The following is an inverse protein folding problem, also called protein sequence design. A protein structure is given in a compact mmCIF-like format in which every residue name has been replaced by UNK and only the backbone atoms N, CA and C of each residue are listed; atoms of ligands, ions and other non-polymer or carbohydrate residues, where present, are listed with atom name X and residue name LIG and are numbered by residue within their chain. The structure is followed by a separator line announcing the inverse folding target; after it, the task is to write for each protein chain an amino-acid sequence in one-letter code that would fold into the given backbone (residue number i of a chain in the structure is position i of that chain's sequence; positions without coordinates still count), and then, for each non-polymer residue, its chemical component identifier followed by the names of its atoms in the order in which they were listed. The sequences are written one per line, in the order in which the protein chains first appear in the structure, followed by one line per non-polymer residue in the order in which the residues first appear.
data_IF_054679571370
#
_entry.id   IF_054679571370
#
_cell.length_a   1.000
_cell.length_b   1.000
_cell.length_c   1.000
_cell.angle_alpha   90.00
_cell.angle_beta   90.00
_cell.angle_gamma   90.00
#
_symmetry.space_group_name_H-M   'P 1'
#
loop_
_entity.id
_entity.type
_entity.pdbx_description
1 polymer ?
#
# COMPACT_ATOMS: atom_id res chain seq x y z
N UNK A 1 13.06 -20.22 6.07
CA UNK A 1 13.19 -19.05 5.42
C UNK A 1 13.24 -19.52 4.63
N UNK A 2 12.97 -18.84 3.33
CA UNK A 2 12.70 -19.37 2.15
C UNK A 2 11.93 -18.79 1.23
N UNK A 3 10.29 -18.77 1.03
CA UNK A 3 9.59 -18.49 -0.17
C UNK A 3 9.93 -16.72 -0.30
N UNK A 4 10.04 -16.02 0.73
CA UNK A 4 9.82 -14.24 0.66
C UNK A 4 11.12 -13.46 0.23
N UNK A 5 12.60 -14.75 -0.08
CA UNK A 5 13.57 -14.21 -0.58
C UNK A 5 13.85 -14.56 -1.50
N UNK A 6 13.32 -15.96 -2.04
CA UNK A 6 13.29 -16.42 -3.77
C UNK A 6 12.69 -15.63 -4.33
N UNK A 7 11.03 -14.30 -4.14
CA UNK A 7 10.60 -13.12 -4.99
C UNK A 7 11.93 -12.39 -5.19
N UNK A 8 12.82 -12.03 -4.80
CA UNK A 8 13.83 -10.78 -4.41
C UNK A 8 14.86 -10.87 -5.31
N UNK A 9 15.41 -11.66 -5.46
CA UNK A 9 16.78 -12.49 -5.86
C UNK A 9 16.68 -12.04 -8.08
N UNK A 10 16.01 -11.95 -8.73
CA UNK A 10 15.75 -11.89 -10.29
C UNK A 10 14.63 -11.23 -10.42
N UNK A 11 14.24 -10.47 -11.66
CA UNK A 11 14.14 -9.63 -12.25
C UNK A 11 12.22 -10.62 -12.70
N UNK A 12 11.37 -10.72 -12.08
CA UNK A 12 10.30 -11.43 -11.94
C UNK A 12 9.08 -11.01 -11.49
N UNK A 13 8.95 -10.10 -10.30
CA UNK A 13 8.02 -10.00 -9.49
C UNK A 13 6.88 -8.76 -10.38
N UNK A 14 7.30 -7.74 -11.20
CA UNK A 14 6.49 -7.22 -11.48
C UNK A 14 6.57 -7.65 -13.52
N UNK A 15 6.91 -9.07 -13.65
CA UNK A 15 6.96 -9.09 -15.20
C UNK A 15 5.44 -9.48 -14.94
N UNK A 16 5.02 -9.74 -16.47
CA UNK A 16 2.85 -9.31 -16.43
C UNK A 16 2.22 -10.70 -16.82
N UNK A 17 3.48 -11.96 -17.05
CA UNK A 17 2.80 -13.32 -16.78
C UNK A 17 3.14 -13.52 -14.84
N UNK A 18 3.87 -13.31 -14.57
CA UNK A 18 3.36 -13.52 -12.62
C UNK A 18 2.36 -12.74 -12.30
N UNK A 19 2.04 -10.97 -12.64
CA UNK A 19 1.24 -10.59 -12.13
C UNK A 19 -0.35 -10.88 -12.43
N UNK A 20 -0.14 -11.75 -14.04
CA UNK A 20 -1.58 -11.96 -14.19
C UNK A 20 -2.06 -13.65 -13.44
N UNK A 21 -0.95 -13.87 -12.93
CA UNK A 21 -1.20 -15.54 -12.29
C UNK A 21 -1.05 -15.63 -10.82
N UNK A 22 -0.29 -14.86 -10.10
CA UNK A 22 0.15 -14.39 -8.81
C UNK A 22 -0.16 -13.69 -8.11
N UNK A 23 -1.28 -13.51 -7.67
CA UNK A 23 -2.05 -12.88 -7.24
C UNK A 23 -1.84 -11.36 -6.12
N UNK A 24 -0.67 -12.18 -5.21
CA UNK A 24 0.28 -11.65 -4.44
C UNK A 24 1.09 -10.15 -4.80
N UNK A 25 1.26 -10.57 -5.91
CA UNK A 25 2.59 -9.39 -6.60
C UNK A 25 1.89 -8.38 -7.06
N UNK A 26 0.49 -8.64 -7.61
CA UNK A 26 -0.43 -7.30 -7.42
C UNK A 26 -0.57 -5.84 -6.29
N UNK A 27 0.44 -6.76 -5.59
CA UNK A 27 0.38 -5.95 -4.09
C UNK A 27 1.69 -5.27 -3.37
N UNK A 28 2.92 -5.92 -4.39
CA UNK A 28 4.32 -5.91 -3.87
C UNK A 28 4.36 -4.55 -4.45
N UNK A 29 5.40 -3.59 -3.12
CA UNK A 29 5.06 -2.49 -3.37
C UNK A 29 6.59 -2.29 -2.81
N UNK A 30 7.47 -1.80 -3.36
CA UNK A 30 9.37 -1.78 -2.93
C UNK A 30 9.84 -0.33 -3.01
N UNK A 31 9.93 0.33 -1.57
CA UNK A 31 10.58 1.20 -1.54
C UNK A 31 11.73 1.74 -1.77
N UNK A 32 12.95 0.83 -2.38
CA UNK A 32 13.88 1.29 -3.08
C UNK A 32 13.38 0.99 -4.82
N UNK A 33 12.29 0.41 -5.31
CA UNK A 33 12.33 0.22 -7.09
C UNK A 33 11.15 0.60 -7.14
N UNK A 34 10.79 2.04 -6.58
CA UNK A 34 9.65 2.63 -7.20
C UNK A 34 9.52 2.72 -8.86
N UNK A 35 10.29 2.69 -9.43
CA UNK A 35 9.77 2.95 -10.81
C UNK A 35 9.75 1.44 -11.50
N UNK A 36 10.06 0.06 -11.06
CA UNK A 36 9.66 -0.86 -11.19
C UNK A 36 8.47 -1.31 -10.92
N UNK A 37 8.04 -0.95 -9.48
CA UNK A 37 6.52 -0.80 -8.82
C UNK A 37 5.30 0.14 -9.99
N UNK A 38 6.01 0.81 -10.10
CA UNK A 38 5.44 2.13 -11.30
C UNK A 38 4.30 1.61 -12.86
N UNK A 39 5.52 1.11 -12.76
CA UNK A 39 6.13 0.23 -14.40
C UNK A 39 5.30 -1.04 -14.45
N UNK A 40 5.63 -1.93 -13.86
CA UNK A 40 4.50 -3.31 -13.80
C UNK A 40 4.39 -4.02 -12.65
N UNK A 41 3.76 -2.96 -11.90
CA UNK A 41 2.55 -4.11 -10.62
C UNK A 41 1.42 -3.29 -11.35
N UNK A 42 0.60 -4.13 -11.84
CA UNK A 42 -0.71 -4.04 -12.42
C UNK A 42 -1.66 -3.94 -12.07
N UNK A 43 -2.01 -3.45 -10.47
CA UNK A 43 -3.04 -3.07 -9.24
C UNK A 43 -3.08 -2.08 -8.58
N UNK A 44 -1.95 -2.63 -7.60
CA UNK A 44 -2.24 -1.61 -6.43
C UNK A 44 -1.80 0.00 -6.88
N UNK A 45 -0.72 0.68 -7.75
CA UNK A 45 -0.92 1.87 -8.46
C UNK A 45 -1.94 2.58 -8.95
N UNK A 46 -2.77 1.54 -9.52
CA UNK A 46 -4.10 2.05 -10.17
C UNK A 46 -5.29 1.99 -9.23
N UNK A 47 -5.09 1.07 -8.28
CA UNK A 47 -6.40 1.41 -7.19
C UNK A 47 -6.08 2.48 -6.42
N UNK A 48 -4.69 2.83 -5.82
CA UNK A 48 -4.31 3.37 -5.35
C UNK A 48 -4.74 5.07 -5.66
N UNK A 49 -4.54 5.49 -7.18
CA UNK A 49 -4.45 6.59 -8.07
C UNK A 49 -3.47 7.04 -8.34
N UNK A 50 -1.96 5.85 -7.79
CA UNK A 50 -0.77 6.95 -7.70
C UNK A 50 -0.29 7.34 -9.36
N UNK A 51 -0.97 6.56 -10.24
CA UNK A 51 -0.65 6.79 -11.41
C UNK A 51 -1.30 7.85 -12.06
N UNK A 52 -0.59 9.09 -12.49
CA UNK A 52 -1.54 10.12 -13.01
C UNK A 52 -2.36 10.29 -14.09
N UNK A 53 -1.82 9.28 -14.84
CA UNK A 53 -2.56 9.08 -16.38
C UNK A 53 -4.22 8.20 -15.81
N UNK A 54 -3.88 7.36 -15.53
CA UNK A 54 -4.90 6.67 -14.94
C UNK A 54 -5.68 6.70 -13.82
N UNK A 55 -5.81 7.88 -13.30
CA UNK A 55 -6.70 8.37 -11.88
C UNK A 55 -8.09 8.03 -12.47
N UNK A 56 -8.79 7.41 -11.66
CA UNK A 56 -9.98 7.41 -11.57
C UNK A 56 -11.43 7.82 -10.61
N UNK A 57 -11.46 9.16 -10.66
CA UNK A 57 -12.45 9.77 -9.56
C UNK A 57 -13.87 8.88 -9.09
N UNK A 58 -14.34 8.06 -9.95
CA UNK A 58 -15.01 7.08 -9.58
C UNK A 58 -14.40 6.16 -8.05
N UNK A 59 -13.14 5.96 -8.18
CA UNK A 59 -12.96 5.51 -7.06
C UNK A 59 -12.82 5.96 -5.91
N UNK A 60 -12.59 7.21 -5.89
CA UNK A 60 -12.58 7.96 -4.77
C UNK A 60 -14.18 8.04 -4.47
N UNK A 61 -14.61 8.75 -5.24
CA UNK A 61 -16.53 8.69 -4.86
C UNK A 61 -17.59 7.92 -4.12
N UNK A 62 -16.81 6.27 -4.53
CA UNK A 62 -17.03 4.97 -4.07
C UNK A 62 -16.35 4.96 -2.34
N UNK A 63 -14.99 5.14 -2.50
CA UNK A 63 -14.71 4.72 -0.89
C UNK A 63 -15.09 5.84 -0.33
N UNK A 64 -15.04 7.45 -0.35
CA UNK A 64 -15.53 8.42 0.18
C UNK A 64 -17.31 8.26 0.57
N UNK A 65 -17.53 7.40 0.05
CA UNK A 65 -19.66 7.37 -0.14
C UNK A 65 -19.61 5.56 1.16
N UNK A 66 -18.28 5.07 1.90
CA UNK A 66 -18.20 4.41 2.86
C UNK A 66 -18.85 5.56 4.21
N UNK A 67 -19.93 4.76 4.72
CA UNK A 67 -20.31 5.64 6.16
C UNK A 67 -19.24 5.15 7.44
N UNK A 68 -18.10 4.12 7.33
CA UNK A 68 -17.52 3.68 8.08
C UNK A 68 -16.65 2.78 7.61
N UNK A 69 -15.43 3.26 8.06
CA UNK A 69 -13.80 2.12 7.55
C UNK A 69 -13.53 1.52 9.10
N UNK A 70 -13.34 0.62 9.50
CA UNK A 70 -12.56 -0.29 10.41
C UNK A 70 -11.32 -1.06 10.02
N UNK A 71 -10.21 -0.17 10.60
CA UNK A 71 -9.14 -0.30 9.86
C UNK A 71 -8.47 -1.25 11.49
N UNK A 72 -7.72 -2.57 11.41
CA UNK A 72 -7.56 -3.26 12.60
C UNK A 72 -6.13 -3.63 11.85
N UNK A 73 -4.97 -2.96 13.01
CA UNK A 73 -3.44 -3.41 13.07
C UNK A 73 -3.43 -4.86 14.20
N UNK A 74 -2.62 -5.56 13.86
CA UNK A 74 -2.31 -6.39 14.89
C UNK A 74 -0.70 -6.42 15.49
N UNK A 75 -0.13 -5.55 16.45
CA UNK A 75 0.85 -5.50 16.98
C UNK A 75 2.60 -6.53 16.62
N UNK A 76 1.78 -7.78 16.29
CA UNK A 76 2.33 -8.81 16.83
C UNK A 76 2.36 -10.16 15.09
N UNK A 77 1.88 -8.82 13.82
CA UNK A 77 1.56 -9.47 12.84
C UNK A 77 2.89 -10.02 12.20
N UNK A 78 3.08 -10.89 11.66
CA UNK A 78 4.32 -11.59 10.55
C UNK A 78 4.35 -12.42 9.54
N UNK A 79 2.72 -11.71 8.78
CA UNK A 79 2.65 -11.51 7.31
C UNK A 79 2.84 -10.52 6.43
N UNK A 80 2.49 -9.34 7.28
CA UNK A 80 2.60 -7.70 6.93
C UNK A 80 3.91 -6.82 7.01
N UNK A 81 4.74 -6.41 6.37
CA UNK A 81 5.24 -5.63 6.19
C UNK A 81 5.84 -4.32 5.58
N UNK A 82 5.77 -3.18 5.94
CA UNK A 82 5.24 -3.00 7.29
C UNK A 82 3.98 -3.05 7.70
N UNK A 83 4.13 -3.27 9.36
CA UNK A 83 2.66 -3.89 10.21
C UNK A 83 1.82 -2.89 9.77
N UNK A 84 2.05 -1.78 9.59
CA UNK A 84 1.57 -0.12 9.35
C UNK A 84 0.83 0.38 7.87
N UNK A 85 1.21 -1.22 7.20
CA UNK A 85 0.35 -1.49 5.74
C UNK A 85 -1.48 -1.77 6.06
N UNK A 86 -2.07 -2.02 7.29
CA UNK A 86 -3.18 -2.23 7.73
C UNK A 86 -3.76 -0.84 7.86
N UNK A 87 -2.83 -0.23 8.26
CA UNK A 87 -3.68 1.24 8.41
C UNK A 87 -2.91 2.58 7.49
N UNK A 88 -2.46 1.93 6.58
CA UNK A 88 -2.42 3.09 4.86
C UNK A 88 -1.08 3.52 5.15
N UNK A 89 -0.02 3.00 6.07
CA UNK A 89 1.43 3.31 6.31
C UNK A 89 2.26 3.04 5.69
N UNK A 90 3.52 3.56 5.21
CA UNK A 90 4.24 2.72 4.16
C UNK A 90 5.76 3.17 4.61
N UNK A 91 7.00 2.44 3.82
CA UNK A 91 8.19 2.66 4.09
C UNK A 91 8.26 3.87 3.57
N UNK A 92 9.44 5.06 3.48
CA UNK A 92 9.87 6.04 3.37
C UNK A 92 10.96 5.73 2.20
N UNK A 93 10.56 6.21 1.28
CA UNK A 93 11.21 6.74 0.33
C UNK A 93 12.60 6.10 -0.18
N UNK A 94 12.78 4.88 -0.51
CA UNK A 94 14.18 4.53 -0.73
C UNK A 94 14.68 3.53 0.72
N UNK A 95 14.18 3.80 1.74
CA UNK A 95 14.48 3.25 3.40
C UNK A 95 13.23 2.30 3.77
N UNK A 96 13.91 0.95 4.22
CA UNK A 96 13.11 -0.13 5.07
C UNK A 96 12.95 0.25 6.86
N UNK A 97 13.27 1.19 7.05
CA UNK A 97 13.25 1.35 8.15
C UNK A 97 12.38 2.38 9.14
N UNK A 98 12.21 3.35 8.41
CA UNK A 98 11.59 4.78 8.80
C UNK A 98 10.06 4.18 7.91
N UNK A 99 9.16 4.03 8.74
CA UNK A 99 7.71 3.89 8.73
C UNK A 99 7.09 5.42 8.42
N UNK A 100 6.68 5.38 7.31
CA UNK A 100 5.57 6.83 7.18
C UNK A 100 4.27 6.33 7.98
N UNK A 101 3.58 7.17 8.67
CA UNK A 101 2.31 7.44 8.44
C UNK A 101 1.40 7.51 7.67
N UNK A 102 0.16 7.58 7.64
CA UNK A 102 -1.04 7.56 6.33
C UNK A 102 -0.69 8.58 5.88
N UNK A 103 -0.94 9.70 7.35
CA UNK A 103 -0.99 11.17 6.47
C UNK A 103 0.07 11.61 6.31
N UNK A 104 1.41 11.11 5.92
CA UNK A 104 2.77 11.23 5.51
C UNK A 104 2.90 10.99 4.24
N UNK A 105 2.39 8.94 4.04
CA UNK A 105 2.52 8.49 2.64
C UNK A 105 1.43 9.10 1.74
N UNK A 106 -0.01 9.36 2.11
CA UNK A 106 -0.85 10.39 1.08
C UNK A 106 -0.36 12.06 1.28
N UNK A 107 0.72 11.92 1.43
CA UNK A 107 0.85 13.76 0.95
C UNK A 107 1.69 13.71 -0.22
N UNK A 108 2.63 12.67 -0.26
CA UNK A 108 3.70 12.35 -1.13
C UNK A 108 2.75 11.88 -3.11
N UNK A 109 1.93 10.69 -2.74
CA UNK A 109 1.14 10.05 -3.34
C UNK A 109 -0.46 10.68 -3.26
N UNK A 110 -1.13 10.66 -4.46
CA UNK A 110 -2.11 11.58 -4.48
C UNK A 110 -3.41 11.10 -3.78
N UNK A 111 -3.58 10.91 -2.66
CA UNK A 111 -4.38 10.21 -1.92
C UNK A 111 -5.38 11.15 -1.34
N UNK A 112 -4.60 13.08 -1.07
CA UNK A 112 -5.78 13.63 0.02
C UNK A 112 -7.11 13.95 -0.55
N UNK A 113 -7.67 12.77 -0.59
CA UNK A 113 -9.26 12.93 -0.90
C UNK A 113 -9.54 12.06 -0.60
N UNK A 114 -9.38 10.76 0.02
CA UNK A 114 -9.98 9.27 0.27
C UNK A 114 -10.30 9.56 1.61
N UNK A 115 -9.54 10.06 2.86
CA UNK A 115 -9.07 9.72 4.05
C UNK A 115 -9.92 11.48 5.30
N UNK A 116 -11.52 11.24 5.31
CA UNK A 116 -11.59 12.31 6.64
C UNK A 116 -10.49 12.67 7.53
N UNK A 117 -10.31 13.57 8.53
CA UNK A 117 -9.25 13.54 9.49
C UNK A 117 -9.50 12.41 10.63
N UNK A 118 -8.27 11.85 10.88
CA UNK A 118 -8.23 10.48 11.35
C UNK A 118 -7.77 10.28 12.66
N UNK A 119 -7.66 12.11 13.12
CA UNK A 119 -7.25 12.51 14.63
C UNK A 119 -8.17 12.17 15.46
N UNK A 120 -9.18 11.97 15.45
CA UNK A 120 -10.33 11.81 15.76
C UNK A 120 -10.58 10.24 16.74
N UNK A 121 -10.44 8.83 15.94
CA UNK A 121 -10.97 7.90 16.25
C UNK A 121 -10.12 6.74 16.40
N UNK A 122 -8.73 7.44 17.25
CA UNK A 122 -8.22 5.91 17.88
C UNK A 122 -9.10 5.78 19.33
N UNK A 123 -9.25 4.34 18.73
CA UNK A 123 -10.05 3.57 20.31
C UNK A 123 -8.34 3.26 21.02
N UNK A 124 -8.60 3.42 22.21
CA UNK A 124 -7.91 3.79 23.49
C UNK A 124 -6.68 2.04 23.92
N UNK A 125 -5.77 1.78 23.57
CA UNK A 125 -5.40 0.73 24.02
C UNK A 125 -6.04 -0.08 25.10
N UNK A 126 -6.82 -0.46 25.74
CA UNK A 126 -7.89 -1.46 26.37
C UNK A 126 -8.18 -2.98 26.38
N UNK A 127 -7.90 -3.61 25.45
CA UNK A 127 -7.58 -5.34 25.76
C UNK A 127 -6.77 -5.85 25.75
#
# INVERSE_FOLDING_TARGET
MGLCFLLRSFTSGFAVCVQNNFAPTGFVKIPTDMAGYYRGCLFLPKLNNELPECRNGTYKQRFSSLNYLALIKFEADRVLYPTDTAWFGFYAPNDFRKVLPAEEEIQELVVPFLLPDFSSSRIPPYY
#
